data_IF_406060565746
#
_entry.id   IF_406060565746
#
_cell.length_a   1.000
_cell.length_b   1.000
_cell.length_c   1.000
_cell.angle_alpha   90.00
_cell.angle_beta   90.00
_cell.angle_gamma   90.00
#
_symmetry.space_group_name_H-M   'P 1'
#
loop_
_entity.id
_entity.type
_entity.pdbx_description
1 polymer ?
#
# COMPACT_ATOMS: atom_id res chain seq x y z
N UNK A 1 7.35 9.37 -11.21
CA UNK A 1 5.94 9.33 -9.80
C UNK A 1 5.43 7.68 -9.68
N UNK A 2 4.81 8.00 -8.21
CA UNK A 2 4.69 6.57 -7.75
C UNK A 2 2.77 6.80 -7.32
N UNK A 3 2.39 5.85 -7.79
CA UNK A 3 0.77 5.99 -7.74
C UNK A 3 0.47 4.50 -6.86
N UNK A 4 0.04 4.60 -5.95
CA UNK A 4 -0.09 3.73 -4.89
C UNK A 4 -1.41 2.91 -5.00
N UNK A 5 -2.63 4.15 -4.97
CA UNK A 5 -4.05 3.49 -5.11
C UNK A 5 -4.73 4.57 -5.71
N UNK A 6 -5.79 4.69 -5.97
CA UNK A 6 -6.83 5.69 -6.54
C UNK A 6 -8.17 4.91 -5.62
N UNK A 7 -8.74 6.35 -4.83
CA UNK A 7 -9.89 5.81 -4.31
C UNK A 7 -10.69 7.08 -4.00
N UNK A 8 -11.80 6.78 -3.65
CA UNK A 8 -12.80 7.89 -3.81
C UNK A 8 -12.66 8.48 -2.26
N UNK A 9 -11.69 9.04 -1.58
CA UNK A 9 -12.00 10.04 -0.89
C UNK A 9 -11.66 11.67 -0.80
N UNK A 10 -12.00 12.21 -0.36
CA UNK A 10 -11.86 14.26 0.10
C UNK A 10 -12.63 14.69 -1.49
N UNK A 11 -13.94 13.84 -1.54
CA UNK A 11 -15.62 14.61 -2.14
C UNK A 11 -16.12 15.71 -1.82
N UNK A 12 -15.26 16.41 -0.32
CA UNK A 12 -15.30 18.05 -0.18
C UNK A 12 -14.75 18.83 -1.36
N UNK A 13 -13.90 18.23 -2.04
CA UNK A 13 -12.89 18.87 -3.24
C UNK A 13 -13.36 18.11 -4.31
N UNK A 14 -13.28 16.63 -4.23
CA UNK A 14 -13.31 16.13 -6.14
C UNK A 14 -14.89 15.66 -5.53
N UNK A 15 -15.29 16.49 -7.25
CA UNK A 15 -16.45 15.72 -7.62
C UNK A 15 -17.07 14.37 -7.36
N UNK A 16 -16.21 13.12 -7.66
CA UNK A 16 -16.53 11.99 -7.71
C UNK A 16 -14.93 11.17 -7.62
N UNK A 17 -14.95 10.21 -8.37
CA UNK A 17 -13.85 8.60 -8.68
C UNK A 17 -13.34 9.72 -9.53
N UNK A 18 -13.80 9.90 -11.03
CA UNK A 18 -13.60 9.85 -11.84
C UNK A 18 -12.76 11.49 -12.21
N UNK A 19 -13.36 12.54 -11.47
CA UNK A 19 -12.90 13.70 -11.27
C UNK A 19 -10.90 12.96 -10.59
N UNK A 20 -11.00 12.45 -9.64
CA UNK A 20 -9.91 11.89 -9.10
C UNK A 20 -8.88 11.61 -9.99
N UNK A 21 -9.37 10.36 -11.03
CA UNK A 21 -8.61 9.94 -11.99
C UNK A 21 -7.75 10.29 -12.70
N UNK A 22 -9.11 11.98 -13.38
CA UNK A 22 -8.30 13.34 -13.99
C UNK A 22 -7.56 13.30 -13.51
N UNK A 23 -7.38 13.87 -12.36
CA UNK A 23 -6.39 14.71 -11.69
C UNK A 23 -5.18 13.59 -11.64
N UNK A 24 -5.29 12.61 -11.19
CA UNK A 24 -3.72 11.39 -11.50
C UNK A 24 -3.43 11.26 -12.80
N UNK A 25 -4.46 11.80 -13.96
CA UNK A 25 -4.28 11.60 -14.85
C UNK A 25 -3.18 12.88 -15.52
N UNK A 26 -3.85 14.05 -14.94
CA UNK A 26 -2.73 15.37 -15.39
C UNK A 26 -1.63 15.09 -14.71
N UNK A 27 -1.64 14.87 -13.39
CA UNK A 27 -0.20 14.75 -12.14
C UNK A 27 0.31 13.54 -13.79
N UNK A 28 0.20 12.71 -13.64
CA UNK A 28 1.22 11.63 -14.92
C UNK A 28 1.62 12.53 -16.41
N UNK A 29 0.58 13.02 -15.99
CA UNK A 29 1.21 13.91 -17.57
C UNK A 29 2.55 14.77 -17.64
N UNK A 30 2.59 15.21 -16.20
CA UNK A 30 3.36 15.90 -16.24
C UNK A 30 5.29 15.49 -16.24
N UNK A 31 4.93 13.77 -16.19
CA UNK A 31 6.38 13.27 -16.53
C UNK A 31 6.69 13.49 -17.48
N UNK A 32 8.04 13.89 -17.67
CA UNK A 32 8.94 13.83 -19.01
C UNK A 32 8.93 12.69 -19.98
N UNK A 33 9.69 12.78 -20.91
CA UNK A 33 9.68 11.74 -21.46
C UNK A 33 10.19 10.68 -21.37
N UNK A 34 11.62 10.88 -20.43
CA UNK A 34 13.02 10.46 -19.33
C UNK A 34 12.33 9.79 -18.46
N UNK A 35 11.27 9.95 -17.81
CA UNK A 35 10.45 10.62 -16.95
C UNK A 35 9.99 8.94 -16.27
N UNK A 36 9.49 8.56 -15.19
CA UNK A 36 9.10 7.46 -14.66
C UNK A 36 8.32 7.15 -13.89
N UNK A 37 7.03 6.30 -14.35
CA UNK A 37 5.48 6.37 -13.58
C UNK A 37 5.87 5.12 -13.24
N UNK A 38 5.39 4.35 -11.47
CA UNK A 38 5.76 3.51 -10.65
C UNK A 38 4.13 3.69 -10.36
N UNK A 39 3.12 2.47 -10.98
CA UNK A 39 1.87 2.31 -10.96
C UNK A 39 1.25 1.18 -10.26
N UNK A 40 0.11 0.94 -9.31
CA UNK A 40 -0.25 -0.10 -8.62
C UNK A 40 -1.41 -0.87 -10.38
N UNK A 41 -1.35 -2.06 -10.74
CA UNK A 41 -1.61 -2.22 -11.61
C UNK A 41 -3.08 -2.86 -11.01
N UNK A 42 -3.45 -2.81 -10.09
CA UNK A 42 -5.11 -3.08 -9.41
C UNK A 42 -5.75 -1.90 -9.65
N UNK A 43 -5.53 -0.88 -9.73
CA UNK A 43 -6.35 0.40 -9.96
C UNK A 43 -7.12 0.30 -11.17
N UNK A 44 -8.40 0.15 -10.69
CA UNK A 44 -9.58 -0.01 -11.42
C UNK A 44 -9.13 0.92 -12.74
N UNK A 45 -9.90 0.64 -14.24
CA UNK A 45 -9.37 1.72 -15.76
C UNK A 45 -8.18 2.11 -15.73
N UNK A 46 -6.94 1.73 -15.01
CA UNK A 46 -5.72 2.18 -15.11
C UNK A 46 -5.26 2.69 -16.43
N UNK A 47 -5.96 2.16 -17.66
CA UNK A 47 -5.80 3.00 -18.89
C UNK A 47 -6.13 4.84 -18.63
N UNK A 48 -7.34 5.05 -18.74
CA UNK A 48 -7.48 6.15 -18.46
C UNK A 48 -6.43 6.56 -17.69
N UNK A 49 -5.85 6.41 -16.77
CA UNK A 49 -4.40 7.73 -16.38
C UNK A 49 -3.16 7.26 -17.30
N UNK A 50 -2.97 6.13 -17.69
CA UNK A 50 -1.41 5.83 -18.80
C UNK A 50 -1.39 5.86 -19.78
N UNK A 51 -2.96 5.80 -20.79
CA UNK A 51 -2.67 5.65 -21.97
C UNK A 51 -2.35 7.26 -22.41
N UNK A 52 -1.29 7.11 -23.82
CA UNK A 52 -0.50 8.10 -24.43
C UNK A 52 0.23 9.11 -23.66
N UNK A 53 0.87 8.43 -22.38
CA UNK A 53 1.93 8.93 -21.65
C UNK A 53 3.04 8.44 -22.19
N UNK A 54 3.87 8.90 -22.62
CA UNK A 54 5.28 8.79 -23.39
C UNK A 54 6.79 8.20 -22.35
N UNK A 55 6.52 8.69 -20.94
CA UNK A 55 7.21 8.05 -19.72
C UNK A 55 7.28 6.50 -20.00
N UNK A 56 8.32 6.04 -18.91
CA UNK A 56 8.21 4.80 -19.24
C UNK A 56 7.03 4.60 -18.03
N UNK A 57 6.52 3.27 -17.64
CA UNK A 57 5.56 3.06 -17.25
C UNK A 57 6.13 1.67 -16.77
N UNK A 58 6.31 1.50 -15.16
CA UNK A 58 6.39 0.18 -14.27
C UNK A 58 5.38 -0.22 -13.73
N UNK A 59 4.53 -1.16 -13.70
CA UNK A 59 3.53 -1.68 -12.85
C UNK A 59 4.07 -2.66 -11.87
N UNK A 60 3.42 -2.48 -10.77
CA UNK A 60 3.36 -3.69 -9.34
C UNK A 60 1.68 -3.90 -9.18
N UNK A 61 1.65 -5.16 -8.44
CA UNK A 61 0.31 -5.55 -7.96
C UNK A 61 0.03 -6.86 -7.76
N UNK A 62 -1.58 -7.18 -7.67
CA UNK A 62 -1.43 -8.90 -7.44
C UNK A 62 -1.87 -9.51 -8.79
N UNK A 63 -2.14 -8.71 -9.81
CA UNK A 63 -2.06 -9.16 -11.55
C UNK A 63 -0.86 -10.17 -11.57
N UNK A 64 -0.57 -11.08 -12.04
CA UNK A 64 0.50 -11.85 -12.44
C UNK A 64 1.42 -11.03 -14.23
N UNK A 65 0.73 -10.49 -14.51
CA UNK A 65 1.36 -9.03 -15.86
C UNK A 65 1.62 -8.62 -15.06
N UNK A 66 1.75 -7.91 -13.97
CA UNK A 66 2.47 -6.65 -13.25
C UNK A 66 4.04 -7.14 -13.43
N UNK A 67 5.09 -5.77 -13.28
CA UNK A 67 6.30 -5.58 -13.64
C UNK A 67 6.90 -6.46 -12.26
N UNK A 68 6.52 -6.01 -11.37
CA UNK A 68 6.83 -6.54 -9.53
C UNK A 68 5.41 -7.20 -9.02
N UNK A 69 5.12 -8.24 -8.64
CA UNK A 69 4.19 -9.39 -7.93
C UNK A 69 4.92 -9.95 -6.67
N UNK A 70 4.25 -10.38 -5.94
CA UNK A 70 4.30 -10.91 -4.73
C UNK A 70 3.73 -12.34 -4.74
N UNK A 71 4.50 -13.56 -4.30
CA UNK A 71 3.66 -14.50 -4.49
C UNK A 71 3.92 -15.67 -3.13
N UNK A 72 3.31 -16.13 -2.80
CA UNK A 72 3.71 -17.11 -1.49
C UNK A 72 3.81 -16.54 -0.61
N UNK A 73 2.77 -15.23 -0.22
CA UNK A 73 2.80 -14.68 1.50
C UNK A 73 2.82 -15.37 2.44
N UNK A 74 3.47 -15.35 3.50
CA UNK A 74 3.35 -15.68 4.72
C UNK A 74 3.51 -14.83 5.61
N UNK A 75 2.99 -14.78 6.99
CA UNK A 75 3.20 -14.33 8.00
C UNK A 75 4.02 -15.12 9.37
N UNK A 76 4.71 -13.76 9.78
CA UNK A 76 5.32 -14.03 11.36
C UNK A 76 4.14 -14.26 12.26
N UNK A 77 4.91 -14.50 13.76
CA UNK A 77 4.24 -14.40 14.71
C UNK A 77 3.26 -12.81 15.39
N UNK A 78 4.72 -12.16 14.22
CA UNK A 78 3.96 -10.53 14.71
C UNK A 78 2.76 -9.71 13.20
N UNK A 79 2.00 -11.09 12.54
CA UNK A 79 1.47 -10.57 11.24
C UNK A 79 2.48 -9.87 10.24
N UNK A 80 3.88 -9.95 10.34
CA UNK A 80 4.98 -9.37 9.43
C UNK A 80 4.70 -10.06 8.54
N UNK A 81 4.70 -9.87 7.27
CA UNK A 81 4.38 -10.68 5.69
C UNK A 81 6.21 -11.02 5.29
N UNK A 82 6.73 -12.25 4.69
CA UNK A 82 6.91 -12.75 4.21
C UNK A 82 6.53 -13.40 3.36
N UNK A 83 7.32 -12.32 1.32
CA UNK A 83 6.46 -13.19 -0.19
C UNK A 83 8.35 -13.52 -0.92
N UNK A 84 7.51 -13.92 -2.43
CA UNK A 84 8.77 -13.89 -2.74
C UNK A 84 8.15 -13.02 -4.25
N UNK A 85 9.29 -12.28 -4.19
CA UNK A 85 9.27 -11.35 -5.05
C UNK A 85 9.35 -11.82 -6.38
N UNK A 86 8.90 -11.38 -7.76
CA UNK A 86 8.48 -11.46 -8.97
C UNK A 86 8.80 -10.54 -9.66
N UNK A 87 9.71 -10.68 -10.49
CA UNK A 87 9.79 -9.46 -11.23
C UNK A 87 9.95 -10.24 -12.65
N UNK A 88 9.04 -9.37 -13.44
CA UNK A 88 8.94 -10.10 -15.16
C UNK A 88 8.37 -11.28 -15.27
N UNK A 89 7.87 -11.98 -14.31
CA UNK A 89 7.25 -13.48 -14.33
C UNK A 89 8.41 -14.00 -14.07
N UNK A 90 9.77 -14.01 -13.34
CA UNK A 90 10.56 -14.75 -12.85
C UNK A 90 10.55 -14.12 -11.37
N UNK A 91 11.35 -15.76 -10.68
CA UNK A 91 11.62 -15.55 -9.04
C UNK A 91 12.75 -14.61 -9.00
N UNK A 92 12.91 -13.71 -7.78
CA UNK A 92 13.91 -13.15 -7.73
C UNK A 92 14.68 -13.36 -6.44
N UNK A 93 13.84 -13.09 -5.49
CA UNK A 93 14.38 -13.24 -4.03
C UNK A 93 12.86 -13.84 -3.04
N UNK A 94 12.86 -14.10 -1.73
CA UNK A 94 12.28 -13.94 -0.87
C UNK A 94 12.44 -12.80 -0.07
N UNK A 95 11.17 -12.10 0.54
CA UNK A 95 10.98 -10.51 0.53
C UNK A 95 11.11 -10.43 2.21
N UNK A 96 11.12 -10.19 2.88
CA UNK A 96 11.16 -10.15 4.53
C UNK A 96 10.16 -8.61 5.14
N UNK A 97 9.43 -8.68 5.46
CA UNK A 97 9.16 -6.29 6.03
C UNK A 97 9.20 -7.04 7.21
N UNK A 98 9.88 -5.95 7.91
CA UNK A 98 9.56 -4.99 9.32
C UNK A 98 8.27 -4.93 9.67
N UNK A 99 7.50 -4.20 9.45
CA UNK A 99 6.20 -3.84 9.00
C UNK A 99 5.40 -4.64 9.05
N UNK A 100 3.87 -4.73 9.99
CA UNK A 100 2.69 -5.87 9.72
C UNK A 100 1.80 -5.16 8.17
N UNK A 101 1.20 -6.03 8.26
CA UNK A 101 -0.28 -6.24 7.40
C UNK A 101 0.33 -6.78 5.55
N UNK A 102 -0.64 -6.79 5.04
CA UNK A 102 -0.46 -7.24 3.67
C UNK A 102 -0.21 -6.05 2.60
N UNK A 103 -0.81 -4.77 2.61
CA UNK A 103 -0.67 -3.83 2.15
C UNK A 103 0.22 -3.52 2.24
N UNK A 104 1.42 -3.63 3.14
CA UNK A 104 2.39 -2.99 3.14
C UNK A 104 3.43 -4.00 1.82
N UNK A 105 3.40 -5.32 1.65
CA UNK A 105 3.55 -6.24 0.74
C UNK A 105 3.66 -5.24 -0.71
N UNK A 106 2.43 -4.78 -0.95
CA UNK A 106 1.97 -3.86 -2.18
C UNK A 106 2.90 -2.45 -2.02
N UNK A 107 2.92 -1.86 -0.88
CA UNK A 107 3.72 -1.08 -0.68
C UNK A 107 5.40 -0.88 -1.00
N UNK A 108 5.52 -1.95 -0.32
CA UNK A 108 7.08 -2.98 -0.80
C UNK A 108 7.77 -2.88 -2.11
N UNK A 109 6.57 -3.49 -2.86
CA UNK A 109 6.34 -3.77 -4.31
C UNK A 109 7.08 -2.37 -5.05
N UNK A 110 6.31 -1.54 -4.68
CA UNK A 110 6.27 0.13 -5.31
C UNK A 110 7.38 0.62 -5.00
N UNK A 111 7.95 0.52 -3.99
CA UNK A 111 9.24 1.35 -3.25
C UNK A 111 10.27 0.07 -4.03
N UNK A 112 10.23 -1.09 -4.05
CA UNK A 112 11.24 -2.25 -4.70
C UNK A 112 11.53 -1.85 -6.24
N UNK A 113 10.28 -1.54 -7.34
CA UNK A 113 10.45 -1.12 -8.22
C UNK A 113 11.06 0.51 -8.43
N UNK A 114 10.67 1.47 -7.45
CA UNK A 114 11.48 2.71 -7.73
C UNK A 114 12.97 2.68 -7.71
N UNK A 115 13.36 1.51 -6.70
CA UNK A 115 14.93 1.75 -6.11
C UNK A 115 16.00 1.01 -7.37
N UNK A 116 14.82 -0.28 -7.14
CA UNK A 116 15.40 -0.88 -8.81
C UNK A 116 15.86 -0.22 -9.76
N UNK A 117 14.73 0.57 -10.00
CA UNK A 117 15.09 1.32 -11.62
C UNK A 117 15.97 2.38 -11.64
N UNK A 118 16.34 2.52 -10.35
CA UNK A 118 17.42 3.37 -9.38
C UNK A 118 19.07 3.07 -9.62
N UNK A 119 18.80 1.68 -9.86
CA UNK A 119 20.09 0.78 -10.29
C UNK A 119 20.95 0.04 -8.48
N UNK A 120 19.81 0.70 -7.42
CA UNK A 120 20.00 0.30 -6.05
C UNK A 120 20.05 -1.65 -5.90
N UNK A 121 21.45 -1.51 -5.34
CA UNK A 121 21.57 -3.00 -5.51
C UNK A 121 20.48 -3.98 -4.30
N UNK A 122 20.16 -4.90 -5.15
CA UNK A 122 19.29 -6.02 -4.19
C UNK A 122 19.67 -6.03 -2.75
N UNK A 123 20.95 -6.29 -2.19
CA UNK A 123 21.02 -6.70 -0.41
C UNK A 123 20.85 -5.27 -0.24
N UNK A 124 20.92 -3.80 -0.48
CA UNK A 124 20.75 -2.84 0.49
C UNK A 124 19.14 -2.46 0.21
N UNK A 125 18.54 -3.26 -0.79
CA UNK A 125 17.38 -2.65 -0.75
C UNK A 125 16.70 -4.04 0.68
N UNK A 126 17.09 -5.18 0.46
CA UNK A 126 16.75 -5.85 1.54
C UNK A 126 16.76 -6.04 2.62
N UNK A 127 17.93 -5.29 3.01
CA UNK A 127 18.44 -4.74 4.21
C UNK A 127 17.49 -3.52 4.75
N UNK A 128 17.14 -2.65 4.09
CA UNK A 128 16.44 -1.71 4.25
C UNK A 128 15.16 -2.41 4.45
N UNK A 129 14.15 -2.75 3.78
CA UNK A 129 13.23 -3.40 3.84
C UNK A 129 12.83 -4.15 5.31
N UNK A 130 14.08 -4.48 5.47
CA UNK A 130 13.92 -5.56 6.77
C UNK A 130 14.06 -4.21 8.23
N UNK A 131 14.83 -3.51 7.79
CA UNK A 131 14.87 -2.80 8.91
C UNK A 131 13.97 -1.75 9.14
N UNK A 132 13.01 -0.82 8.24
CA UNK A 132 12.16 -0.42 8.11
C UNK A 132 11.24 -0.54 9.49
N UNK A 133 10.94 -0.29 10.36
CA UNK A 133 9.46 -0.66 11.58
C UNK A 133 8.80 0.14 11.35
N UNK A 134 8.53 0.40 10.50
CA UNK A 134 7.03 1.54 10.73
C UNK A 134 7.17 2.72 10.65
N UNK A 135 6.03 3.68 10.55
CA UNK A 135 6.00 4.93 10.76
C UNK A 135 4.98 5.50 12.00
N UNK A 136 4.93 6.59 12.67
CA UNK A 136 4.31 7.01 13.83
C UNK A 136 2.59 6.49 13.04
N UNK A 137 1.63 5.95 14.52
CA UNK A 137 0.41 5.78 14.06
C UNK A 137 -0.12 5.11 12.73
N UNK A 138 1.13 4.31 12.33
CA UNK A 138 0.43 3.20 11.49
C UNK A 138 0.78 1.74 11.79
N UNK A 139 0.03 1.21 12.35
CA UNK A 139 -0.60 -0.05 13.50
C UNK A 139 1.25 0.33 14.30
N UNK A 140 1.02 1.28 15.00
CA UNK A 140 2.36 1.77 16.26
C UNK A 140 1.94 0.81 17.50
N UNK A 141 2.82 -0.34 18.02
CA UNK A 141 2.40 -0.80 18.91
C UNK A 141 3.09 0.23 20.34
N UNK A 142 2.27 1.08 20.59
CA UNK A 142 2.31 1.67 21.95
C UNK A 142 2.86 1.16 23.33
N UNK A 143 2.58 0.01 23.38
CA UNK A 143 2.92 -0.35 24.88
C UNK A 143 2.38 -2.00 25.36
N UNK A 144 2.49 -2.33 26.50
CA UNK A 144 1.44 -3.90 26.72
C UNK A 144 0.96 -3.35 28.53
N UNK A 145 0.09 -3.61 28.82
CA UNK A 145 -0.61 -3.79 29.89
C UNK A 145 -0.97 -4.33 30.52
N UNK A 146 -0.60 -5.43 31.52
CA UNK A 146 -1.59 -6.35 31.84
C UNK A 146 -1.66 -7.92 31.00
N UNK A 147 -1.51 -7.54 30.09
CA UNK A 147 -1.27 -8.30 29.32
C UNK A 147 -2.11 -8.34 27.78
N UNK A 148 -2.60 -6.52 27.50
CA UNK A 148 -3.09 -6.20 26.48
C UNK A 148 -2.14 -5.10 25.86
N UNK A 149 -2.21 -5.77 24.72
CA UNK A 149 -1.23 -4.76 23.56
C UNK A 149 -1.86 -3.72 23.25
N UNK A 150 -1.43 -2.30 22.82
CA UNK A 150 -1.86 -1.55 22.61
C UNK A 150 -1.46 -0.81 21.16
N UNK A 151 -2.14 -0.31 20.49
CA UNK A 151 -1.93 -0.21 18.79
C UNK A 151 -2.94 1.02 18.52
N UNK A 152 -1.91 1.74 18.01
CA UNK A 152 -2.33 3.05 17.05
C UNK A 152 -1.77 2.91 15.85
N UNK A 153 -3.30 3.40 15.48
CA UNK A 153 -3.20 3.83 14.16
C UNK A 153 -4.33 5.08 13.62
N UNK A 154 -3.66 5.60 12.29
CA UNK A 154 -4.43 6.82 12.15
C UNK A 154 -5.62 6.44 11.01
N UNK A 155 -5.67 5.70 10.75
CA UNK A 155 -6.62 5.06 9.62
C UNK A 155 -7.87 5.14 10.29
N UNK A 156 -8.74 6.24 8.98
CA UNK A 156 -10.30 6.86 9.56
C UNK A 156 -10.82 6.78 7.90
N UNK A 157 -10.32 6.34 6.97
CA UNK A 157 -10.97 5.93 5.54
C UNK A 157 -11.64 4.38 5.72
N UNK A 158 -12.90 4.02 5.44
CA UNK A 158 -13.12 2.97 5.30
C UNK A 158 -11.56 1.76 5.08
N UNK A 159 -11.55 1.87 4.12
CA UNK A 159 -10.60 1.12 3.28
C UNK A 159 -9.10 0.81 3.89
N UNK A 160 -8.59 2.05 5.12
CA UNK A 160 -7.44 1.73 5.82
C UNK A 160 -8.14 1.10 6.89
N UNK A 161 -9.00 1.42 7.74
CA UNK A 161 -9.33 0.72 8.75
C UNK A 161 -9.96 -0.97 8.05
N UNK A 162 -10.38 -1.23 7.26
CA UNK A 162 -10.35 -2.64 6.86
C UNK A 162 -8.96 -3.49 6.72
N UNK A 163 -7.96 -2.85 5.97
CA UNK A 163 -6.96 -2.93 6.06
C UNK A 163 -5.81 -3.15 7.25
N UNK A 164 -6.30 -2.40 8.67
CA UNK A 164 -5.73 -2.48 9.63
C UNK A 164 -5.91 -3.42 10.68
N UNK A 165 -7.63 -3.95 10.30
CA UNK A 165 -8.25 -4.44 10.77
C UNK A 165 -7.92 -6.07 10.40
N UNK A 166 -7.81 -6.08 9.18
CA UNK A 166 -7.01 -7.80 8.67
C UNK A 166 -5.41 -7.66 9.20
N UNK A 167 -4.71 -6.74 9.06
CA UNK A 167 -3.65 -6.92 9.85
C UNK A 167 -3.88 -7.43 11.46
N UNK A 168 -4.60 -6.79 12.02
CA UNK A 168 -4.48 -6.99 13.53
C UNK A 168 -5.44 -8.52 13.53
N UNK A 169 -5.83 -9.07 13.05
CA UNK A 169 -6.01 -10.43 12.58
C UNK A 169 -5.66 -11.40 12.91
N UNK A 170 -4.07 -10.91 12.26
CA UNK A 170 -3.34 -12.01 11.90
C UNK A 170 -1.96 -11.78 13.53
N UNK A 171 -2.26 -10.48 14.13
CA UNK A 171 -1.57 -10.47 14.96
C UNK A 171 -1.95 -11.38 16.28
N UNK A 172 -1.12 -12.09 17.13
CA UNK A 172 -1.78 -12.79 18.10
C UNK A 172 -2.34 -12.25 19.21
N UNK A 173 -3.95 -12.78 19.45
CA UNK A 173 -4.69 -12.16 20.30
C UNK A 173 -5.45 -13.15 20.71
N UNK A 174 -6.05 -12.97 21.99
CA UNK A 174 -7.38 -13.73 22.39
C UNK A 174 -8.46 -12.87 21.97
N UNK A 175 -8.28 -11.67 22.28
CA UNK A 175 -10.09 -10.98 22.06
C UNK A 175 -8.93 -10.00 21.66
N UNK A 176 -9.92 -9.37 20.23
CA UNK A 176 -9.76 -7.85 19.37
C UNK A 176 -10.80 -6.43 19.53
N UNK A 177 -10.31 -5.74 20.42
CA UNK A 177 -11.06 -4.31 20.62
C UNK A 177 -10.58 -3.10 19.70
N UNK A 178 -11.47 -2.67 18.98
CA UNK A 178 -11.94 -1.67 18.23
C UNK A 178 -12.11 -0.28 19.06
N UNK A 179 -11.37 0.29 19.09
CA UNK A 179 -11.51 1.80 19.27
C UNK A 179 -11.49 2.54 18.49
N UNK A 180 -12.80 3.10 17.95
CA UNK A 180 -12.69 3.96 16.47
C UNK A 180 -13.59 5.48 16.66
N UNK A 181 -12.59 6.41 16.59
CA UNK A 181 -13.50 7.53 15.90
C UNK A 181 -13.27 8.38 14.49
N UNK A 182 -14.79 8.27 14.41
CA UNK A 182 -15.32 8.68 12.60
C UNK A 182 -14.33 10.20 12.13
N UNK A 183 -13.85 10.70 11.34
CA UNK A 183 -13.62 11.94 10.80
C UNK A 183 -13.68 11.95 9.12
N UNK A 184 -13.99 12.70 8.58
CA UNK A 184 -14.89 13.95 9.07
C UNK A 184 -16.59 13.16 9.24
N UNK A 185 -17.29 14.92 9.22
CA UNK A 185 -19.00 14.74 8.86
C UNK A 185 -19.06 13.92 7.63
N UNK A 186 -18.50 15.31 6.15
CA UNK A 186 -18.90 14.62 5.00
C UNK A 186 -18.38 12.99 4.88
N UNK A 187 -17.09 12.65 5.24
CA UNK A 187 -16.79 11.20 4.78
C UNK A 187 -17.95 10.15 5.32
N UNK A 188 -17.98 10.08 7.11
CA UNK A 188 -18.77 9.66 7.72
C UNK A 188 -19.96 9.25 6.95
N UNK A 189 -20.31 10.50 6.26
CA UNK A 189 -22.08 10.27 5.43
C UNK A 189 -22.09 9.91 4.67
N UNK A 190 -20.74 10.25 3.70
CA UNK A 190 -20.59 9.46 2.21
C UNK A 190 -20.64 7.92 2.51
N UNK A 191 -19.92 6.91 3.48
CA UNK A 191 -19.27 6.09 3.74
C UNK A 191 -20.00 5.36 4.95
N UNK A 192 -20.94 5.90 5.44
CA UNK A 192 -21.70 5.21 6.96
C UNK A 192 -21.85 3.77 6.80
N UNK A 193 -21.86 3.04 5.11
CA UNK A 193 -22.40 1.68 5.32
C UNK A 193 -21.10 0.77 5.37
N UNK A 194 -20.10 1.67 4.90
CA UNK A 194 -18.98 0.88 4.57
C UNK A 194 -17.90 0.91 6.50
N UNK A 195 -18.39 1.79 7.14
CA UNK A 195 -18.17 1.47 9.06
C UNK A 195 -18.58 0.67 9.23
#
# INVERSE_FOLDING_TARGET
EVVLNIEADHLDFFKDLEDIRHSFRLFAQKLPQDGLLVINSDIENLQQITDGLKCRIVTFGSSPDSHYTAQNITYDEFARPSYDLIVQGELVNRVSLGVTGEHNVYNSLAAIAVVMELGVGFEAIMAGLKNFSGTDRRFEKKGEIGGVTIIDDYAHHPQEIKATLAAAKNYPHRKLWCVFQPHTYTRTKAFLDQF
#
